data_IF_828315404320
#
_entry.id   IF_828315404320
#
_cell.length_a   1.000
_cell.length_b   1.000
_cell.length_c   1.000
_cell.angle_alpha   90.00
_cell.angle_beta   90.00
_cell.angle_gamma   90.00
#
_symmetry.space_group_name_H-M   'P 1'
#
loop_
_entity.id
_entity.type
_entity.pdbx_description
1 polymer ?
#
# COMPACT_ATOMS: atom_id res chain seq x y z
N UNK A 1 -11.55 8.46 -2.19
CA UNK A 1 -11.54 7.80 -2.38
C UNK A 1 -12.21 6.97 -0.80
N UNK A 2 -13.34 6.29 -0.56
CA UNK A 2 -13.74 6.10 0.66
C UNK A 2 -12.43 5.49 1.54
N UNK A 3 -12.39 4.76 3.06
CA UNK A 3 -11.66 4.62 3.69
C UNK A 3 -11.87 2.72 3.41
N UNK A 4 -13.19 2.68 3.05
CA UNK A 4 -14.01 0.89 3.11
C UNK A 4 -12.94 0.83 1.50
N UNK A 5 -12.89 1.48 1.13
CA UNK A 5 -12.05 1.20 -1.00
C UNK A 5 -10.82 0.69 -0.97
N UNK A 6 -9.91 1.54 0.23
CA UNK A 6 -8.49 1.60 0.44
C UNK A 6 -8.32 -0.01 1.28
N UNK A 7 -9.10 -0.32 2.35
CA UNK A 7 -9.23 -1.61 2.78
C UNK A 7 -8.93 -2.71 1.94
N UNK A 8 -10.38 -2.27 0.79
CA UNK A 8 -10.10 -3.49 0.16
C UNK A 8 -9.42 -3.71 -1.03
N UNK A 9 -8.56 -2.58 -1.57
CA UNK A 9 -7.30 -2.60 -2.05
C UNK A 9 -6.33 -3.60 -1.66
N UNK A 10 -6.30 -2.98 -0.35
CA UNK A 10 -5.15 -3.69 0.39
C UNK A 10 -5.54 -5.07 0.73
N UNK A 11 -6.47 -5.75 0.95
CA UNK A 11 -7.23 -7.42 0.73
C UNK A 11 -6.62 -7.52 -0.21
N UNK A 12 -6.88 -6.97 -1.37
CA UNK A 12 -6.43 -7.30 -2.64
C UNK A 12 -4.97 -7.29 -3.40
N UNK A 13 -3.75 -7.26 -2.17
CA UNK A 13 -2.90 -7.00 -2.98
C UNK A 13 -2.27 -5.50 -3.62
N UNK A 14 -3.11 -4.54 -3.45
CA UNK A 14 -2.95 -3.69 -4.08
C UNK A 14 -2.60 -2.32 -3.79
N UNK A 15 -1.96 -2.60 -2.69
CA UNK A 15 -1.73 -1.54 -1.59
C UNK A 15 0.03 -1.81 -1.53
N UNK A 16 1.06 -0.55 -0.89
CA UNK A 16 2.44 -1.28 -0.71
C UNK A 16 2.15 -2.22 0.49
N UNK A 17 3.29 -2.25 0.68
CA UNK A 17 3.65 -3.42 1.91
C UNK A 17 3.76 -2.49 3.34
N UNK A 18 2.98 -2.85 4.24
CA UNK A 18 2.55 -2.23 5.57
C UNK A 18 3.08 -3.04 6.68
N UNK A 19 4.08 -2.20 7.39
CA UNK A 19 4.09 -2.94 8.70
C UNK A 19 3.25 -2.07 9.62
N UNK A 20 3.09 -3.05 10.88
CA UNK A 20 1.87 -2.92 11.87
C UNK A 20 3.14 -2.74 13.55
N UNK A 21 3.51 -1.86 13.74
CA UNK A 21 4.57 -1.38 14.70
C UNK A 21 3.57 -1.96 16.07
N UNK A 22 4.85 -2.14 17.02
CA UNK A 22 4.50 -2.40 18.35
C UNK A 22 3.86 -1.58 19.12
N UNK A 23 3.49 -0.27 18.45
CA UNK A 23 2.15 0.45 19.31
C UNK A 23 0.88 0.83 18.62
N UNK A 24 1.03 -0.16 17.63
CA UNK A 24 -0.28 -0.53 16.58
C UNK A 24 -0.55 0.42 15.49
N UNK A 25 0.10 1.88 15.29
CA UNK A 25 0.56 2.42 14.32
C UNK A 25 0.59 1.16 13.19
N UNK A 26 0.20 1.92 12.03
CA UNK A 26 0.77 1.29 10.25
C UNK A 26 1.20 2.00 9.84
N UNK A 27 2.94 1.71 9.69
CA UNK A 27 4.03 2.27 8.73
C UNK A 27 4.36 1.29 7.62
N UNK A 28 4.27 2.50 6.33
CA UNK A 28 4.77 1.64 5.01
C UNK A 28 6.66 2.64 5.14
N UNK A 29 7.38 1.57 4.77
CA UNK A 29 8.61 2.25 4.34
C UNK A 29 8.83 2.75 2.32
N UNK A 30 9.53 3.81 2.44
CA UNK A 30 9.67 4.29 1.51
C UNK A 30 9.86 3.84 0.28
N UNK A 31 10.79 2.79 0.30
CA UNK A 31 11.22 1.56 -0.52
C UNK A 31 10.40 0.63 -1.15
N UNK A 32 9.39 0.67 -0.15
CA UNK A 32 7.76 -0.12 -0.44
C UNK A 32 7.00 0.56 -0.74
N UNK A 33 6.75 1.99 -0.83
CA UNK A 33 6.17 2.40 -1.44
C UNK A 33 6.72 3.06 -2.99
N UNK A 34 7.64 3.71 -3.07
CA UNK A 34 8.51 3.24 -4.46
C UNK A 34 8.26 2.31 -5.40
N UNK A 35 8.43 1.11 -4.62
CA UNK A 35 8.56 -0.03 -5.40
C UNK A 35 6.94 -0.18 -5.95
N UNK A 36 6.00 0.17 -5.03
CA UNK A 36 4.47 -0.21 -5.35
C UNK A 36 4.26 1.07 -6.41
N UNK A 37 4.04 1.99 -6.57
CA UNK A 37 4.36 3.31 -7.37
C UNK A 37 4.49 2.64 -8.82
N UNK A 38 5.84 2.34 -8.60
CA UNK A 38 6.41 1.82 -10.24
C UNK A 38 5.73 0.69 -10.83
N UNK A 39 5.33 -0.48 -10.31
CA UNK A 39 4.25 -1.40 -10.28
C UNK A 39 3.12 -1.09 -10.84
N UNK A 40 2.24 0.40 -9.87
CA UNK A 40 1.22 1.33 -10.38
C UNK A 40 1.39 1.35 -11.95
N UNK A 41 2.76 2.32 -12.34
CA UNK A 41 3.28 3.29 -13.38
C UNK A 41 2.70 2.02 -14.76
N UNK A 42 3.21 0.83 -14.10
CA UNK A 42 3.73 0.14 -15.53
C UNK A 42 2.25 -0.83 -15.68
N UNK A 43 1.33 -0.60 -15.04
CA UNK A 43 -0.08 -1.21 -15.27
C UNK A 43 -0.89 -0.18 -16.01
N UNK A 44 -0.22 1.16 -16.07
CA UNK A 44 -1.09 2.02 -16.86
C UNK A 44 -0.94 2.38 -18.30
N UNK A 45 0.20 1.86 -18.53
CA UNK A 45 0.71 1.64 -19.60
C UNK A 45 0.27 0.52 -20.88
#
# INVERSE_FOLDING_TARGET
MSRAAFYRMRARGQAPRIQKLPNGQLRVSRADLDAWWASCEQRAA
#
